data_IF_801617003646
#
_entry.id   IF_801617003646
#
_cell.length_a   1.000
_cell.length_b   1.000
_cell.length_c   1.000
_cell.angle_alpha   90.00
_cell.angle_beta   90.00
_cell.angle_gamma   90.00
#
_symmetry.space_group_name_H-M   'P 1'
#
loop_
_entity.id
_entity.type
_entity.pdbx_description
1 polymer ?
#
# COMPACT_ATOMS: atom_id res chain seq x y z
N UNK A 1 -3.29 11.74 -16.11
CA UNK A 1 -3.91 10.77 -15.41
C UNK A 1 -3.20 9.50 -15.90
N UNK A 2 -2.01 8.54 -15.65
CA UNK A 2 -1.59 7.85 -16.66
C UNK A 2 -1.31 6.42 -15.54
N UNK A 3 -2.04 6.46 -14.83
CA UNK A 3 -1.63 5.29 -13.79
C UNK A 3 -2.37 3.79 -13.92
N UNK A 4 -3.63 3.94 -14.45
CA UNK A 4 -4.65 2.45 -14.26
C UNK A 4 -4.16 1.17 -15.48
N UNK A 5 -3.15 1.87 -16.82
CA UNK A 5 -3.14 0.74 -17.49
C UNK A 5 -1.94 -0.15 -17.14
N UNK A 6 -1.20 -0.62 -16.48
CA UNK A 6 -0.20 -1.23 -15.71
C UNK A 6 -1.08 -2.34 -15.00
N UNK A 7 -2.00 -2.11 -14.03
CA UNK A 7 -2.42 -3.14 -13.93
C UNK A 7 -3.65 -3.75 -14.28
N UNK A 8 -4.25 -3.22 -15.02
CA UNK A 8 -5.88 -4.03 -15.90
C UNK A 8 -5.06 -4.41 -16.88
N UNK A 9 -3.73 -4.55 -17.38
CA UNK A 9 -3.53 -5.10 -18.10
C UNK A 9 -2.82 -6.59 -17.48
N UNK A 10 -2.90 -6.41 -16.12
CA UNK A 10 -2.26 -8.01 -15.60
C UNK A 10 -3.29 -8.94 -14.48
N UNK A 11 -4.89 -8.57 -14.90
CA UNK A 11 -6.13 -9.58 -14.22
C UNK A 11 -6.65 -8.54 -13.30
N UNK A 12 -6.07 -7.04 -12.69
CA UNK A 12 -6.84 -6.55 -11.91
C UNK A 12 -7.69 -5.75 -12.39
N UNK A 13 -9.23 -5.43 -12.02
CA UNK A 13 -10.34 -4.72 -12.32
C UNK A 13 -10.99 -3.62 -10.90
N UNK A 14 -11.32 -2.85 -11.67
CA UNK A 14 -12.03 -2.06 -10.60
C UNK A 14 -13.48 -2.66 -10.66
N UNK A 15 -13.74 -2.79 -9.57
CA UNK A 15 -15.48 -3.54 -9.18
C UNK A 15 -15.48 -2.30 -8.14
N UNK A 16 -16.71 -1.77 -8.17
CA UNK A 16 -17.41 -1.00 -7.28
C UNK A 16 -16.45 -0.22 -6.71
N UNK A 17 -15.46 0.43 -7.52
CA UNK A 17 -14.67 1.53 -6.53
C UNK A 17 -13.57 0.74 -5.90
N UNK A 18 -13.34 -0.56 -6.02
CA UNK A 18 -11.91 -1.20 -5.37
C UNK A 18 -11.14 -2.09 -6.23
N UNK A 19 -9.63 -2.03 -6.52
CA UNK A 19 -9.17 -2.43 -7.03
C UNK A 19 -9.23 -3.91 -6.87
N UNK A 20 -9.52 -5.13 -7.64
CA UNK A 20 -9.96 -6.66 -7.43
C UNK A 20 -9.16 -7.60 -8.07
N UNK A 21 -8.52 -8.94 -7.90
CA UNK A 21 -8.25 -9.72 -8.65
C UNK A 21 -8.96 -10.12 -9.38
N UNK A 22 -9.24 -10.20 -10.81
CA UNK A 22 -10.48 -10.59 -11.46
C UNK A 22 -10.68 -12.02 -11.24
N UNK A 23 -9.77 -13.19 -10.90
CA UNK A 23 -10.06 -14.62 -10.69
C UNK A 23 -10.45 -15.02 -9.22
N UNK A 24 -9.56 -14.18 -8.22
CA UNK A 24 -10.23 -14.55 -7.00
C UNK A 24 -11.26 -13.24 -6.46
N UNK A 25 -11.13 -12.53 -6.86
CA UNK A 25 -12.03 -11.57 -6.29
C UNK A 25 -11.65 -10.55 -5.15
N UNK A 26 -9.88 -11.05 -4.85
CA UNK A 26 -9.59 -10.58 -3.58
C UNK A 26 -9.34 -8.67 -3.71
N UNK A 27 -9.49 -7.97 -2.94
CA UNK A 27 -8.95 -6.45 -3.07
C UNK A 27 -7.35 -6.63 -2.82
N UNK A 28 -7.08 -5.69 -3.68
CA UNK A 28 -5.82 -5.02 -4.09
C UNK A 28 -5.62 -4.01 -2.69
N UNK A 29 -4.63 -4.60 -1.23
CA UNK A 29 -4.48 -3.92 -0.48
C UNK A 29 -3.03 -4.09 -0.02
N UNK A 30 -2.71 -3.03 0.78
CA UNK A 30 -0.86 -3.56 1.30
C UNK A 30 -0.78 -2.88 2.24
N UNK A 31 -0.04 -3.37 3.61
CA UNK A 31 0.74 -2.12 5.02
C UNK A 31 1.67 -1.54 4.26
N UNK A 32 1.77 -0.38 4.70
CA UNK A 32 3.20 0.69 5.13
C UNK A 32 2.87 0.89 6.44
N UNK A 33 4.26 0.30 6.59
CA UNK A 33 4.82 0.24 7.26
C UNK A 33 5.98 1.33 7.99
N UNK A 34 6.03 2.29 8.77
CA UNK A 34 6.30 3.69 9.15
C UNK A 34 6.64 3.87 10.48
N UNK A 35 7.84 4.23 10.94
CA UNK A 35 8.48 4.72 12.26
C UNK A 35 8.54 5.64 12.87
N UNK A 36 8.29 7.01 11.84
CA UNK A 36 8.30 8.20 12.42
C UNK A 36 7.25 9.04 11.80
N UNK A 37 6.66 10.33 12.79
CA UNK A 37 5.76 11.00 12.32
C UNK A 37 5.39 11.64 10.87
N UNK A 38 6.83 12.11 10.30
CA UNK A 38 7.50 12.58 9.35
C UNK A 38 6.57 11.76 7.86
N UNK A 39 7.53 10.35 7.93
CA UNK A 39 7.12 9.50 7.07
C UNK A 39 5.60 8.56 7.15
N UNK A 40 4.91 8.67 8.53
CA UNK A 40 3.56 8.40 8.53
C UNK A 40 2.84 9.67 7.72
N UNK A 41 2.79 10.91 8.29
CA UNK A 41 2.34 12.31 6.74
C UNK A 41 2.19 11.34 5.73
N UNK A 42 3.49 11.67 4.82
CA UNK A 42 3.52 10.98 4.11
C UNK A 42 2.59 9.83 3.58
N UNK A 43 2.87 8.92 4.64
CA UNK A 43 2.30 7.41 3.88
C UNK A 43 0.86 7.75 3.96
N UNK A 44 0.14 8.36 4.92
CA UNK A 44 -1.44 8.83 4.69
C UNK A 44 -1.48 9.56 3.23
N UNK A 45 -1.00 10.46 2.68
CA UNK A 45 -0.91 11.45 1.61
C UNK A 45 -0.75 10.21 0.71
N UNK A 46 -0.39 9.12 0.69
CA UNK A 46 -0.15 8.15 -0.24
C UNK A 46 -1.30 7.10 -0.74
N UNK A 47 -1.64 6.95 0.88
CA UNK A 47 -3.14 5.74 1.33
C UNK A 47 -3.85 6.60 0.74
N UNK A 48 -4.17 7.70 0.55
CA UNK A 48 -5.36 8.77 0.02
C UNK A 48 -4.88 9.19 -1.51
N UNK A 49 -4.25 9.20 -1.73
CA UNK A 49 -4.12 9.11 -3.65
C UNK A 49 -4.27 7.61 -4.44
N UNK A 50 -4.15 6.80 -3.61
CA UNK A 50 -4.20 5.32 -3.62
C UNK A 50 -5.06 4.39 -3.83
N UNK A 51 -6.25 5.51 -3.14
CA UNK A 51 -8.25 5.37 -3.02
C UNK A 51 -8.56 5.49 -4.62
N UNK A 52 -8.09 7.17 -5.25
CA UNK A 52 -8.25 7.61 -6.39
C UNK A 52 -7.67 6.43 -7.32
N UNK A 53 -7.13 5.36 -7.29
CA UNK A 53 -7.50 3.95 -8.00
C UNK A 53 -8.14 2.67 -7.70
N UNK A 54 -8.73 3.09 -6.17
CA UNK A 54 -9.19 1.81 -5.96
C UNK A 54 -8.55 1.05 -4.81
N UNK A 55 -7.49 1.19 -4.85
CA UNK A 55 -6.04 0.42 -4.00
C UNK A 55 -6.56 0.81 -2.18
N UNK A 56 -6.56 0.06 -1.72
CA UNK A 56 -6.36 0.19 -0.31
C UNK A 56 -4.78 0.47 0.68
N UNK A 57 -4.26 1.44 1.01
CA UNK A 57 -2.61 1.47 1.47
C UNK A 57 -3.32 1.67 3.39
N UNK A 58 -2.65 0.82 3.84
CA UNK A 58 -3.12 0.81 5.56
C UNK A 58 -1.86 1.25 5.82
N UNK A 59 -1.83 2.41 6.51
CA UNK A 59 -0.80 2.99 7.41
C UNK A 59 -0.59 2.01 8.61
N UNK A 60 0.68 1.66 8.94
CA UNK A 60 1.00 1.05 10.22
C UNK A 60 1.99 2.26 11.07
N UNK A 61 1.86 2.39 12.11
CA UNK A 61 2.62 3.37 12.94
C UNK A 61 3.69 2.32 14.15
N UNK A 62 4.74 1.57 13.87
CA UNK A 62 5.64 1.08 15.44
C UNK A 62 6.75 1.80 15.66
N UNK A 63 7.05 1.10 16.67
CA UNK A 63 8.34 1.94 17.36
C UNK A 63 9.61 1.20 16.26
N UNK A 64 10.56 2.09 16.88
CA UNK A 64 11.84 1.83 16.22
C UNK A 64 12.48 0.54 16.38
N UNK A 65 12.14 -0.05 17.12
CA UNK A 65 13.01 -1.54 17.43
C UNK A 65 12.11 -2.27 16.68
N UNK A 66 10.15 -2.02 16.47
CA UNK A 66 10.22 -2.85 16.01
C UNK A 66 10.14 -2.59 14.45
N UNK A 67 10.36 -1.62 13.72
CA UNK A 67 10.54 -1.23 12.70
C UNK A 67 11.90 -1.97 11.64
N UNK A 68 12.96 -2.09 12.72
CA UNK A 68 14.36 -2.37 12.57
C UNK A 68 14.29 -3.70 12.37
N UNK A 69 13.45 -4.63 13.05
CA UNK A 69 13.12 -5.95 13.33
C UNK A 69 12.56 -6.50 11.66
N UNK A 70 11.36 -6.12 11.14
CA UNK A 70 10.22 -6.21 10.51
C UNK A 70 11.85 -5.90 9.30
N UNK A 71 12.47 -4.50 8.98
CA UNK A 71 13.02 -4.71 8.38
C UNK A 71 14.35 -5.50 8.03
N UNK A 72 14.90 -6.48 8.74
CA UNK A 72 15.67 -7.07 8.90
C UNK A 72 15.16 -8.20 8.55
N UNK A 73 14.33 -9.09 8.78
CA UNK A 73 13.30 -10.16 8.47
C UNK A 73 12.51 -10.02 7.10
N UNK A 74 12.45 -8.86 6.35
CA UNK A 74 11.46 -8.33 5.16
C UNK A 74 10.43 -9.03 5.70
N UNK A 75 9.53 -8.57 6.65
CA UNK A 75 8.61 -9.03 7.38
C UNK A 75 7.47 -7.55 7.16
N UNK A 76 7.53 -7.04 6.04
CA UNK A 76 6.44 -6.04 5.26
C UNK A 76 6.32 -5.95 3.99
N UNK A 77 5.12 -5.38 3.33
CA UNK A 77 5.00 -5.22 2.16
C UNK A 77 5.51 -3.94 1.47
N UNK A 78 5.64 -2.82 2.31
CA UNK A 78 6.27 -1.58 2.09
C UNK A 78 6.53 -0.82 3.22
N UNK A 79 7.71 -0.20 3.35
CA UNK A 79 8.37 0.66 3.78
C UNK A 79 9.27 1.75 3.34
N UNK A 80 9.65 3.04 3.67
CA UNK A 80 10.15 4.03 3.28
C UNK A 80 11.58 3.28 3.68
N UNK A 81 12.34 3.62 2.80
CA UNK A 81 13.88 3.86 3.08
C UNK A 81 14.66 4.66 2.22
N UNK A 82 15.18 5.44 3.16
CA UNK A 82 16.11 6.78 2.87
C UNK A 82 17.73 6.38 3.69
#
# INVERSE_FOLDING_TARGET
MMAPHALESTGWVIKDGVMVDATSGQPLSFEITVATPEDQRLALNYSDALKGIGVEGNVRYVDSSQYQQLRQTYDFDMIFNF
#
